data_IF_250153810938
#
_entry.id   IF_250153810938
#
_cell.length_a   1.000
_cell.length_b   1.000
_cell.length_c   1.000
_cell.angle_alpha   90.00
_cell.angle_beta   90.00
_cell.angle_gamma   90.00
#
_symmetry.space_group_name_H-M   'P 1'
#
loop_
_entity.id
_entity.type
_entity.pdbx_description
1 polymer ?
#
# COMPACT_ATOMS: atom_id res chain seq x y z
N UNK A 1 -14.69 5.07 2.38
CA UNK A 1 -14.92 3.46 1.81
C UNK A 1 -15.03 3.74 0.11
N UNK A 2 -15.37 4.05 -0.67
CA UNK A 2 -15.30 4.01 -1.72
C UNK A 2 -13.49 4.61 -2.13
N UNK A 3 -13.01 5.17 -2.05
CA UNK A 3 -11.90 5.19 -2.32
C UNK A 3 -10.93 4.46 -2.05
N UNK A 4 -11.03 3.85 -1.08
CA UNK A 4 -10.31 2.54 0.07
C UNK A 4 -10.53 1.52 -0.88
N UNK A 5 -11.45 1.22 -1.38
CA UNK A 5 -12.08 -0.33 -2.63
C UNK A 5 -11.65 0.06 -3.71
N UNK A 6 -11.61 1.38 -4.48
CA UNK A 6 -11.13 1.62 -5.56
C UNK A 6 -9.63 1.04 -5.40
N UNK A 7 -8.72 1.93 -4.53
CA UNK A 7 -7.00 2.05 -4.56
C UNK A 7 -6.72 0.79 -4.53
N UNK A 8 -7.44 -0.76 -3.61
CA UNK A 8 -7.29 -1.85 -3.48
C UNK A 8 -7.76 -2.62 -4.87
N UNK A 9 -8.49 -2.17 -5.54
CA UNK A 9 -8.89 -2.93 -6.53
C UNK A 9 -8.21 -2.56 -7.34
N UNK A 10 -7.56 -1.74 -7.81
CA UNK A 10 -6.59 -0.76 -9.06
C UNK A 10 -5.53 -1.74 -8.53
N UNK A 11 -4.19 -1.52 -7.37
CA UNK A 11 -3.39 -2.09 -6.88
C UNK A 11 -3.88 -3.98 -7.19
N UNK A 12 -4.38 -4.24 -6.88
CA UNK A 12 -4.49 -5.47 -6.82
C UNK A 12 -4.57 -6.36 -8.53
N UNK A 13 -5.91 -5.33 -9.40
CA UNK A 13 -5.48 -5.84 -10.59
C UNK A 13 -4.65 -5.61 -11.33
N UNK A 14 -3.54 -4.42 -10.87
CA UNK A 14 -2.01 -4.19 -11.50
C UNK A 14 -1.28 -5.50 -10.79
N UNK A 15 -1.23 -5.88 -10.33
CA UNK A 15 -0.55 -7.11 -9.11
C UNK A 15 -0.73 -8.16 -10.26
N UNK A 16 -2.10 -8.74 -10.20
CA UNK A 16 -2.35 -10.01 -10.81
C UNK A 16 -2.35 -10.24 -12.17
N UNK A 17 -1.93 -8.88 -13.26
CA UNK A 17 -2.14 -8.87 -14.54
C UNK A 17 -0.33 -9.05 -14.85
N UNK A 18 0.55 -8.18 -13.87
CA UNK A 18 1.49 -8.32 -13.60
C UNK A 18 2.51 -9.58 -13.57
N UNK A 19 2.17 -10.06 -12.35
CA UNK A 19 2.35 -12.08 -12.14
C UNK A 19 2.04 -12.89 -12.84
N UNK A 20 0.68 -12.39 -13.51
CA UNK A 20 -0.20 -13.28 -14.05
C UNK A 20 -0.19 -15.14 -12.73
N UNK A 21 -1.15 -14.31 -11.80
CA UNK A 21 -1.24 -15.40 -10.39
C UNK A 21 -2.29 -14.61 -9.08
N UNK A 22 -3.14 -15.13 -8.72
CA UNK A 22 -3.90 -15.14 -7.90
C UNK A 22 -3.43 -15.70 -6.67
N UNK A 23 -1.90 -16.01 -6.40
CA UNK A 23 -1.66 -16.54 -5.79
C UNK A 23 -0.95 -15.71 -4.64
N UNK A 24 -0.64 -15.81 -3.41
CA UNK A 24 -0.04 -14.88 -2.43
C UNK A 24 1.29 -15.05 -2.62
N UNK A 25 1.87 -16.04 -2.75
CA UNK A 25 2.96 -16.68 -3.16
C UNK A 25 3.82 -16.06 -3.93
N UNK A 26 3.16 -16.09 -5.13
CA UNK A 26 3.67 -15.35 -6.64
C UNK A 26 3.81 -14.34 -6.34
N UNK A 27 2.98 -13.48 -5.72
CA UNK A 27 2.66 -11.96 -4.86
C UNK A 27 4.40 -11.97 -4.32
N UNK A 28 4.61 -13.06 -3.46
CA UNK A 28 5.93 -12.20 -2.21
C UNK A 28 7.25 -13.24 -3.32
N UNK A 29 6.66 -13.66 -4.41
CA UNK A 29 8.62 -13.79 -4.98
C UNK A 29 8.18 -12.66 -6.14
N UNK A 30 7.51 -12.46 -7.05
CA UNK A 30 7.62 -11.51 -8.94
C UNK A 30 7.18 -9.93 -7.60
N UNK A 31 6.49 -9.80 -7.00
CA UNK A 31 6.22 -8.12 -6.77
C UNK A 31 6.81 -7.36 -5.55
N UNK A 32 6.66 -8.64 -4.79
CA UNK A 32 7.95 -7.97 -3.18
C UNK A 32 9.02 -8.07 -3.45
N UNK A 33 9.55 -6.62 -3.08
CA UNK A 33 11.35 -7.00 -2.80
C UNK A 33 11.67 -7.88 -1.76
N UNK A 34 12.24 -8.40 -1.75
CA UNK A 34 13.47 -9.23 -1.23
C UNK A 34 15.10 -9.61 -1.04
N UNK A 35 15.82 -9.99 -0.34
CA UNK A 35 17.30 -10.27 -0.79
C UNK A 35 17.56 -10.69 -1.95
N UNK A 36 16.75 -11.56 -2.59
CA UNK A 36 16.63 -11.93 -3.92
C UNK A 36 16.64 -11.46 -5.09
N UNK A 37 15.71 -10.62 -5.45
CA UNK A 37 15.44 -10.07 -6.25
C UNK A 37 16.15 -8.63 -6.10
N UNK A 38 16.94 -7.85 -5.13
CA UNK A 38 17.38 -6.89 -4.98
C UNK A 38 17.83 -6.44 -6.66
N UNK A 39 17.91 -5.20 -6.66
CA UNK A 39 18.52 -4.88 -8.25
C UNK A 39 20.25 -4.74 -7.87
N UNK A 40 21.15 -5.02 -8.96
CA UNK A 40 22.09 -5.08 -9.22
C UNK A 40 22.97 -4.14 -8.33
N UNK A 41 23.79 -4.23 -7.64
CA UNK A 41 24.88 -2.99 -6.74
C UNK A 41 24.02 -2.55 -5.73
N UNK A 42 22.91 -3.10 -5.05
CA UNK A 42 22.27 -3.16 -3.93
C UNK A 42 22.95 -2.96 -2.77
N UNK A 43 23.26 -2.47 -1.84
CA UNK A 43 24.03 -2.69 -0.44
C UNK A 43 23.67 -3.87 0.06
N UNK A 44 24.04 -4.45 0.91
CA UNK A 44 24.25 -5.45 1.69
C UNK A 44 23.09 -5.28 2.95
N UNK A 45 22.95 -4.03 3.44
CA UNK A 45 22.16 -3.40 4.50
C UNK A 45 20.63 -3.19 4.27
N UNK A 46 20.70 -3.00 2.79
CA UNK A 46 19.24 -2.74 1.58
C UNK A 46 18.41 -4.08 1.63
N UNK A 47 19.73 -4.98 0.99
CA UNK A 47 19.06 -6.21 0.78
C UNK A 47 18.06 -6.89 2.30
N UNK A 48 19.18 -7.22 3.02
CA UNK A 48 18.95 -7.11 4.63
C UNK A 48 17.05 -6.98 5.32
N UNK A 49 17.57 -5.39 4.68
CA UNK A 49 15.75 -4.39 4.98
C UNK A 49 14.96 -4.82 4.40
N UNK A 50 14.90 -5.21 2.63
CA UNK A 50 13.82 -5.93 2.15
C UNK A 50 13.68 -7.19 2.78
N UNK A 51 14.63 -8.07 3.11
CA UNK A 51 14.45 -9.23 3.38
C UNK A 51 13.57 -9.01 4.72
N UNK A 52 13.38 -8.21 5.66
CA UNK A 52 12.85 -7.90 6.80
C UNK A 52 11.71 -7.73 6.44
N UNK A 53 11.42 -6.52 5.92
CA UNK A 53 10.13 -5.93 5.36
C UNK A 53 9.25 -7.11 4.33
N UNK A 54 9.58 -7.62 3.61
CA UNK A 54 8.88 -9.25 3.58
C UNK A 54 8.51 -10.05 4.42
N UNK A 55 9.47 -10.31 5.73
CA UNK A 55 9.00 -11.00 6.35
C UNK A 55 7.89 -10.82 7.29
N UNK A 56 7.51 -9.63 7.60
CA UNK A 56 6.88 -8.40 8.46
C UNK A 56 5.42 -8.56 7.73
N UNK A 57 6.00 -8.54 6.24
CA UNK A 57 4.72 -8.17 5.55
C UNK A 57 3.74 -9.43 5.41
N UNK A 58 4.82 -10.62 5.81
CA UNK A 58 4.14 -11.91 5.57
C UNK A 58 3.35 -11.99 7.11
N UNK A 59 3.92 -11.77 8.31
CA UNK A 59 3.04 -11.93 9.32
C UNK A 59 1.89 -10.99 9.62
N UNK A 60 2.19 -9.76 8.93
CA UNK A 60 1.56 -9.27 9.13
C UNK A 60 -0.56 -9.65 8.25
N UNK A 61 0.06 -9.98 7.33
CA UNK A 61 -1.34 -10.65 6.22
C UNK A 61 -1.69 -12.10 7.09
N UNK A 62 -0.86 -12.75 7.32
CA UNK A 62 -1.24 -14.32 8.17
C UNK A 62 -1.84 -13.51 9.68
N UNK A 63 -1.69 -12.84 10.12
CA UNK A 63 -2.59 -12.45 11.40
C UNK A 63 -3.43 -11.70 11.06
N UNK A 64 -3.92 -10.85 10.00
CA UNK A 64 -4.89 -10.51 8.92
C UNK A 64 -5.83 -11.48 8.83
N UNK A 65 -5.56 -12.30 8.15
CA UNK A 65 -6.06 -14.01 7.92
C UNK A 65 -6.76 -14.69 8.98
N UNK A 66 -5.96 -14.85 9.93
CA UNK A 66 -6.30 -15.10 11.09
C UNK A 66 -7.41 -14.53 11.80
N UNK A 67 -7.18 -13.62 11.93
CA UNK A 67 -8.20 -12.51 12.91
C UNK A 67 -9.60 -12.45 11.90
N UNK A 68 -9.79 -12.21 10.77
CA UNK A 68 -10.77 -12.70 9.93
C UNK A 68 -11.04 -13.71 10.23
N UNK A 69 -10.93 -14.94 9.96
CA UNK A 69 -10.88 -16.31 10.56
C UNK A 69 -12.25 -16.24 11.63
N UNK A 70 -10.90 -15.69 12.67
CA UNK A 70 -11.76 -15.96 14.40
C UNK A 70 -13.08 -14.78 14.53
N UNK A 71 -13.49 -14.14 13.35
CA UNK A 71 -14.31 -13.26 13.37
C UNK A 71 -15.31 -13.80 12.09
N UNK A 72 -15.60 -15.26 11.84
CA UNK A 72 -15.87 -15.85 11.21
C UNK A 72 -16.36 -15.03 9.68
N UNK A 73 -15.24 -14.32 9.52
CA UNK A 73 -15.60 -13.75 7.98
C UNK A 73 -15.63 -14.58 6.73
N UNK A 74 -17.13 -14.95 6.03
CA UNK A 74 -17.42 -15.74 5.29
C UNK A 74 -16.64 -15.69 3.80
N UNK A 75 -15.58 -14.58 3.57
CA UNK A 75 -14.51 -14.45 2.71
C UNK A 75 -13.10 -15.08 2.98
N UNK A 76 -13.21 -15.38 4.06
CA UNK A 76 -11.86 -16.28 4.36
C UNK A 76 -12.48 -17.70 5.00
N UNK A 77 -13.16 -17.83 5.78
CA UNK A 77 -13.59 -19.04 6.60
C UNK A 77 -14.10 -20.25 5.17
N UNK A 78 -14.54 -19.33 4.21
CA UNK A 78 -14.81 -20.48 2.79
C UNK A 78 -13.64 -21.28 2.18
N UNK A 79 -12.53 -20.49 2.77
CA UNK A 79 -11.02 -21.30 1.62
C UNK A 79 -11.08 -21.91 2.98
N UNK A 80 -10.71 -22.24 3.88
CA UNK A 80 -10.21 -23.60 5.41
C UNK A 80 -11.00 -23.99 5.49
N UNK A 81 -12.79 -24.44 4.98
CA UNK A 81 -13.51 -24.79 5.18
C UNK A 81 -14.18 -26.02 4.17
N UNK A 82 -13.65 -25.45 2.94
CA UNK A 82 -13.77 -26.10 1.40
C UNK A 82 -12.03 -27.00 1.18
N UNK A 83 -12.57 -28.39 1.49
CA UNK A 83 -11.44 -29.06 1.17
C UNK A 83 -10.45 -29.30 -0.15
N UNK A 84 -11.47 -28.27 -1.34
CA UNK A 84 -10.79 -28.49 -2.31
C UNK A 84 -10.06 -27.09 -2.85
N UNK A 85 -9.66 -26.07 -1.84
CA UNK A 85 -8.90 -25.15 -1.27
C UNK A 85 -7.59 -25.20 -0.62
N UNK A 86 -6.12 -24.76 -1.05
CA UNK A 86 -5.51 -24.97 -0.68
C UNK A 86 -4.46 -23.68 -0.35
N UNK A 87 -5.22 -22.41 -0.57
CA UNK A 87 -4.46 -21.30 0.01
C UNK A 87 -5.78 -20.19 -0.12
N UNK A 88 -5.36 -19.30 0.30
CA UNK A 88 -6.41 -17.76 0.51
C UNK A 88 -5.98 -16.73 -0.74
N UNK A 89 -6.95 -16.73 -1.84
CA UNK A 89 -6.51 -15.56 -2.94
C UNK A 89 -5.98 -14.51 -2.82
N UNK A 90 -5.46 -13.95 -3.64
CA UNK A 90 -4.95 -12.29 -3.15
C UNK A 90 -6.33 -11.59 -3.19
N UNK A 91 -7.40 -11.54 -4.01
CA UNK A 91 -8.20 -10.73 -4.05
C UNK A 91 -9.12 -10.74 -2.65
N UNK A 92 -9.08 -12.00 -2.22
CA UNK A 92 -9.94 -11.96 -0.61
C UNK A 92 -8.92 -11.60 0.45
N UNK A 93 -7.85 -11.42 0.04
CA UNK A 93 -6.42 -11.29 1.04
C UNK A 93 -6.69 -9.21 1.12
N UNK A 94 -6.58 -8.33 0.10
CA UNK A 94 -6.51 -7.16 -0.73
C UNK A 94 -8.22 -6.79 0.46
N UNK A 95 -8.86 -7.44 0.23
CA UNK A 95 -10.42 -7.01 1.38
C UNK A 95 -10.60 -6.65 2.42
N UNK A 96 -9.89 -7.80 2.99
CA UNK A 96 -9.17 -7.87 4.66
C UNK A 96 -8.06 -7.04 5.08
N UNK A 97 -7.41 -6.81 4.22
CA UNK A 97 -6.42 -5.77 4.60
C UNK A 97 -6.79 -4.31 5.15
N UNK A 98 -6.13 -3.92 6.27
CA UNK A 98 -6.43 -2.25 6.81
C UNK A 98 -6.29 -1.60 5.58
N UNK A 99 -6.17 -0.35 5.70
CA UNK A 99 -5.30 1.04 5.03
C UNK A 99 -3.82 1.01 5.04
N UNK A 100 -4.11 0.47 6.94
CA UNK A 100 -2.63 0.40 7.21
C UNK A 100 -1.94 -0.35 6.47
N UNK A 101 -2.09 -1.97 6.57
CA UNK A 101 -1.46 -2.97 5.93
C UNK A 101 -1.12 -3.42 4.92
N UNK A 102 -2.21 -2.42 3.92
CA UNK A 102 -2.07 -1.98 2.50
C UNK A 102 -1.11 -1.21 2.17
N UNK A 103 -1.27 0.21 2.83
CA UNK A 103 0.21 1.08 2.81
C UNK A 103 1.51 0.18 2.88
N UNK A 104 1.26 -0.55 3.88
CA UNK A 104 2.19 -1.29 4.19
C UNK A 104 3.47 -2.14 2.72
N UNK A 105 1.88 -2.83 2.44
CA UNK A 105 2.22 -3.72 1.55
C UNK A 105 2.77 -2.99 -0.03
N UNK A 106 1.92 -2.08 -0.02
CA UNK A 106 2.76 -0.82 -1.20
C UNK A 106 4.05 -0.65 -1.09
N UNK A 107 4.16 -0.05 -0.25
CA UNK A 107 5.57 -0.08 0.45
C UNK A 107 6.77 -0.88 0.17
N UNK A 108 6.53 -2.47 0.04
CA UNK A 108 7.40 -3.29 -0.19
C UNK A 108 7.33 -4.05 -1.32
N UNK A 109 6.72 -3.39 -2.43
CA UNK A 109 6.59 -3.63 -3.77
C UNK A 109 7.95 -3.07 -4.29
N UNK A 110 8.46 -4.05 -5.25
CA UNK A 110 9.65 -3.82 -5.88
C UNK A 110 9.29 -2.58 -6.78
N UNK A 111 10.47 -1.67 -7.14
CA UNK A 111 10.38 -0.60 -7.77
C UNK A 111 9.46 -0.31 -9.16
N UNK A 112 9.73 -1.53 -10.05
CA UNK A 112 8.85 -1.59 -11.31
C UNK A 112 7.43 -2.17 -10.45
N UNK A 113 6.97 -2.81 -10.14
CA UNK A 113 5.99 -3.09 -9.53
C UNK A 113 4.93 -1.58 -8.99
N UNK A 114 5.80 -1.27 -7.98
CA UNK A 114 5.43 0.44 -7.20
C UNK A 114 5.21 1.27 -8.93
N UNK A 115 5.82 1.43 -9.92
CA UNK A 115 5.89 2.57 -10.82
C UNK A 115 4.63 2.11 -11.78
N UNK A 116 4.00 1.09 -11.71
CA UNK A 116 2.87 0.33 -12.75
C UNK A 116 1.62 0.64 -11.78
N UNK A 117 1.89 0.20 -10.79
CA UNK A 117 0.54 0.24 -9.68
C UNK A 117 -0.38 2.12 -9.15
N UNK A 118 1.34 2.84 -9.52
CA UNK A 118 1.15 4.63 -9.60
C UNK A 118 1.28 5.05 -10.33
N UNK A 119 1.45 4.20 -11.71
CA UNK A 119 0.60 4.82 -13.05
C UNK A 119 -0.46 4.74 -13.31
N UNK A 120 -1.04 3.31 -12.77
CA UNK A 120 -2.72 3.04 -13.00
C UNK A 120 -3.25 3.47 -12.05
N UNK A 121 -3.27 4.01 -11.24
CA UNK A 121 -3.80 5.01 -10.04
C UNK A 121 -3.85 6.23 -10.49
N UNK A 122 -3.01 6.55 -11.29
CA UNK A 122 -2.94 8.34 -12.43
C UNK A 122 -1.97 9.20 -11.36
N UNK A 123 -0.87 8.89 -10.42
CA UNK A 123 -0.10 9.23 -9.64
C UNK A 123 0.84 10.15 -10.88
N UNK A 124 1.65 11.33 -10.57
CA UNK A 124 2.61 11.68 -11.52
C UNK A 124 3.89 11.83 -10.76
N UNK A 125 4.59 10.83 -11.63
CA UNK A 125 5.75 10.31 -11.36
C UNK A 125 6.89 11.45 -11.50
N UNK A 126 7.14 12.68 -11.76
CA UNK A 126 8.22 13.32 -12.61
C UNK A 126 8.48 13.85 -11.04
N UNK A 127 7.76 13.81 -10.16
CA UNK A 127 9.03 14.51 -9.03
C UNK A 127 9.06 13.62 -7.91
N UNK A 128 8.58 12.25 -7.90
CA UNK A 128 9.01 10.93 -7.17
C UNK A 128 9.81 10.33 -7.70
N UNK A 129 11.06 10.63 -7.49
CA UNK A 129 12.57 9.93 -8.02
C UNK A 129 12.35 8.79 -6.78
N UNK A 130 12.12 8.23 -6.06
CA UNK A 130 11.78 7.55 -5.21
C UNK A 130 10.26 6.88 -4.82
N UNK A 131 9.29 6.96 -6.09
CA UNK A 131 8.37 6.46 -6.29
C UNK A 131 7.59 6.42 -4.40
N UNK A 132 7.69 6.78 -3.74
CA UNK A 132 7.51 7.00 -2.46
C UNK A 132 6.08 7.59 -2.00
N UNK A 133 5.37 8.31 -3.03
CA UNK A 133 4.09 8.92 -3.18
C UNK A 133 2.76 8.20 -3.16
N UNK A 134 3.00 6.84 -3.50
CA UNK A 134 2.32 5.85 -3.62
C UNK A 134 1.48 5.36 -1.84
N UNK A 135 2.24 4.49 -1.48
CA UNK A 135 2.26 4.33 0.02
C UNK A 135 2.23 5.42 1.34
N UNK A 136 2.75 6.72 0.65
CA UNK A 136 2.41 8.29 1.31
C UNK A 136 0.73 8.72 1.57
N UNK A 137 0.59 8.64 0.49
CA UNK A 137 -0.74 9.15 -0.47
C UNK A 137 -1.42 8.42 0.77
N UNK A 138 -1.99 6.56 0.23
CA UNK A 138 -2.51 5.56 1.16
C UNK A 138 -2.61 6.24 2.46
N UNK A 139 -1.09 6.21 3.31
CA UNK A 139 -1.04 6.25 4.47
C UNK A 139 -1.70 8.05 4.90
N UNK A 140 -1.45 8.79 4.03
CA UNK A 140 -2.26 10.39 4.32
C UNK A 140 -3.90 10.05 4.35
N UNK A 141 -3.77 9.13 3.22
CA UNK A 141 -5.88 9.34 3.36
C UNK A 141 -6.65 8.26 4.57
N UNK A 142 -5.09 7.41 5.28
CA UNK A 142 -5.62 6.29 6.38
C UNK A 142 -6.42 6.96 7.47
N UNK A 143 -4.92 8.27 8.07
CA UNK A 143 -4.95 9.19 8.95
C UNK A 143 -6.28 10.34 8.69
N UNK A 144 -6.71 10.76 7.58
CA UNK A 144 -7.99 11.46 7.23
C UNK A 144 -9.14 10.25 7.95
N UNK A 145 -9.10 9.51 7.03
CA UNK A 145 -10.40 8.52 7.56
C UNK A 145 -10.21 8.15 8.98
N UNK A 146 -9.85 8.40 9.96
CA UNK A 146 -9.34 8.23 11.16
C UNK A 146 -9.98 9.16 11.39
N UNK A 147 -9.42 10.45 10.95
CA UNK A 147 -9.86 11.60 11.82
C UNK A 147 -11.71 11.87 11.70
N UNK A 148 -12.09 11.97 10.64
CA UNK A 148 -13.58 11.81 10.05
C UNK A 148 -14.18 10.99 11.15
N UNK A 149 -13.91 9.44 11.17
CA UNK A 149 -14.66 8.30 11.57
C UNK A 149 -14.28 8.36 13.18
N UNK A 150 -13.42 8.93 14.05
CA UNK A 150 -13.59 9.87 15.09
C UNK A 150 -14.38 10.95 15.80
N UNK A 151 -14.33 11.73 14.55
CA UNK A 151 -14.97 12.94 14.94
C UNK A 151 -14.11 14.32 15.58
N UNK A 152 -13.10 14.10 14.68
CA UNK A 152 -11.61 14.35 15.27
C UNK A 152 -11.86 15.95 14.15
N UNK A 153 -11.57 17.13 14.76
CA UNK A 153 -11.13 18.41 13.89
C UNK A 153 -10.48 17.93 12.88
N UNK A 154 -11.27 18.08 11.66
CA UNK A 154 -10.13 17.15 10.32
C UNK A 154 -8.99 18.26 10.12
N UNK A 155 -9.75 19.94 9.98
CA UNK A 155 -8.43 20.80 9.69
C UNK A 155 -7.14 21.15 10.83
N UNK A 156 -7.37 20.57 12.18
CA UNK A 156 -5.93 20.60 12.94
C UNK A 156 -5.81 18.73 12.51
N UNK A 157 -5.99 17.94 11.97
CA UNK A 157 -5.75 16.69 11.91
C UNK A 157 -3.91 16.92 11.29
N UNK A 158 -3.18 17.02 12.29
CA UNK A 158 -1.89 16.70 12.25
C UNK A 158 -1.25 14.82 11.66
N UNK A 159 -1.20 14.83 10.77
CA UNK A 159 -0.41 13.80 10.01
C UNK A 159 0.75 13.20 10.74
N UNK A 160 0.42 12.30 11.98
CA UNK A 160 1.09 11.97 12.49
C UNK A 160 2.60 11.39 12.60
N UNK A 161 2.73 11.14 11.08
CA UNK A 161 3.94 10.37 10.76
C UNK A 161 4.21 10.90 9.56
N UNK A 162 3.97 12.23 9.06
CA UNK A 162 3.98 12.17 7.44
C UNK A 162 4.11 13.99 7.36
N UNK A 163 5.34 14.51 8.35
CA UNK A 163 5.82 15.21 7.35
C UNK A 163 5.78 15.66 5.47
N UNK A 164 4.35 16.18 5.24
CA UNK A 164 4.36 16.39 3.56
C UNK A 164 6.01 16.21 2.73
N UNK A 165 6.35 14.76 2.32
CA UNK A 165 7.73 15.02 1.72
C UNK A 165 7.98 16.04 0.62
N UNK A 166 9.27 15.92 0.55
CA UNK A 166 9.52 16.97 -1.21
C UNK A 166 8.72 17.00 -2.20
N UNK A 167 8.95 15.71 -2.33
CA UNK A 167 8.06 15.10 -3.87
C UNK A 167 6.45 15.45 -3.71
N UNK A 168 5.96 15.09 -2.33
CA UNK A 168 4.66 15.26 -2.21
C UNK A 168 3.97 16.92 -2.19
N UNK A 169 4.86 17.66 -1.97
CA UNK A 169 4.65 18.98 -1.89
C UNK A 169 5.10 19.65 -3.30
N UNK A 170 5.93 19.07 -3.85
CA UNK A 170 5.96 19.28 -5.46
C UNK A 170 4.89 19.11 -6.29
N UNK A 171 4.57 17.42 -5.86
CA UNK A 171 3.24 17.30 -6.95
C UNK A 171 1.60 18.01 -6.53
N UNK A 172 1.82 18.34 -5.10
CA UNK A 172 0.55 19.82 -4.66
C UNK A 172 0.62 20.44 -5.63
N UNK A 173 2.10 21.05 -5.30
CA UNK A 173 2.14 22.50 -6.66
C UNK A 173 1.61 22.80 -7.85
N UNK A 174 2.41 21.36 -8.76
CA UNK A 174 1.93 21.39 -9.63
C UNK A 174 0.73 20.72 -10.53
N UNK A 175 -0.03 20.24 -9.23
CA UNK A 175 -1.44 19.50 -9.65
C UNK A 175 -2.55 21.20 -9.33
N UNK A 176 -2.53 21.92 -8.14
CA UNK A 176 -2.80 22.81 -7.76
C UNK A 176 -2.84 24.48 -8.05
N UNK A 177 -1.28 24.57 -8.92
CA UNK A 177 -0.66 25.62 -9.19
C UNK A 177 -1.06 26.94 -7.64
N UNK A 178 -0.91 28.04 -8.38
CA UNK A 178 -0.01 29.13 -7.61
C UNK A 178 -1.48 29.06 -6.21
N UNK A 179 -2.42 27.95 -6.38
CA UNK A 179 -3.27 28.28 -5.32
C UNK A 179 -2.79 28.12 -3.50
N UNK A 180 -1.71 26.97 -3.89
CA UNK A 180 -0.98 26.36 -2.74
C UNK A 180 -0.06 27.54 -2.01
N UNK A 181 0.19 28.38 -2.89
CA UNK A 181 1.37 29.56 -2.03
C UNK A 181 0.49 30.51 -1.15
N UNK A 182 -0.85 30.67 -1.46
CA UNK A 182 -1.82 31.11 -0.07
C UNK A 182 -1.86 30.41 0.93
N UNK A 183 -1.90 29.29 1.09
CA UNK A 183 -1.52 28.43 2.45
C UNK A 183 -0.59 28.30 3.44
N UNK A 184 0.38 29.22 2.77
CA UNK A 184 2.21 28.82 3.28
C UNK A 184 2.31 30.33 4.36
N UNK A 185 1.26 30.91 3.94
CA UNK A 185 1.23 32.16 4.50
C UNK A 185 0.68 32.54 6.01
N UNK A 186 -0.24 32.08 6.55
CA UNK A 186 -1.52 31.66 7.53
C UNK A 186 -0.45 30.77 8.28
N UNK A 187 0.67 30.60 8.78
CA UNK A 187 1.57 30.47 10.01
C UNK A 187 2.57 31.34 11.11
#
# INVERSE_FOLDING_TARGET
>A
MFIETALKNIALNTTMSEIDSSSIYDMYDKAISSYKNAPAGTREDIKKKYQNNKLNLQGSIQNAIAAAYRKENPKITHFYNNVNYNEVPLWAIFEILTMGDFGYLLSCLTIDMREKVSRAIGINLSSDTYLELLYKYVYALKDLRNAIAHNDVVYDTRFKKMDPSRPMKQCLILEMGDAVHKFQDYR
#
